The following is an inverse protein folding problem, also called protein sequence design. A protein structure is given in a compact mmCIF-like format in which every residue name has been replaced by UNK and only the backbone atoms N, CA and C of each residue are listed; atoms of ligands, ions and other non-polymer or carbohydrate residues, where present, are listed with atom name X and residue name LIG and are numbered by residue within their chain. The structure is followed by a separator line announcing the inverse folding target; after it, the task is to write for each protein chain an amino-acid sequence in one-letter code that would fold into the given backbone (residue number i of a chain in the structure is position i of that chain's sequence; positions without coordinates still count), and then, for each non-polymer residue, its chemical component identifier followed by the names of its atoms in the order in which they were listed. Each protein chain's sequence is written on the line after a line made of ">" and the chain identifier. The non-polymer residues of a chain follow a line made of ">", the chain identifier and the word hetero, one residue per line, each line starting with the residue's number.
data_IF_543531600648
#
_entry.id   IF_543531600648
#
_cell.length_a   1.000
_cell.length_b   1.000
_cell.length_c   1.000
_cell.angle_alpha   90.00
_cell.angle_beta   90.00
_cell.angle_gamma   90.00
#
_symmetry.space_group_name_H-M   'P 1'
#
loop_
_entity.id
_entity.type
_entity.pdbx_description
1 polymer ?
#
# COMPACT_ATOMS: atom_id res chain seq x y z
N UNK A 1 -9.12 9.79 -3.74
CA UNK A 1 -9.00 11.37 -3.61
C UNK A 1 -7.57 11.51 -2.23
N UNK A 2 -7.25 11.10 -1.37
CA UNK A 2 -7.20 10.67 0.22
C UNK A 2 -5.54 10.53 0.27
N UNK A 3 -5.06 9.43 -0.45
CA UNK A 3 -3.54 9.76 -0.61
C UNK A 3 -2.64 10.99 -1.40
N UNK A 4 -3.43 11.84 -1.78
CA UNK A 4 -3.15 13.39 -1.45
C UNK A 4 -2.75 13.85 -0.74
N UNK A 5 -3.63 13.69 0.76
CA UNK A 5 -3.55 14.55 1.84
C UNK A 5 -2.25 13.95 2.61
N UNK A 6 -1.50 12.69 2.31
CA UNK A 6 -0.69 12.19 2.89
C UNK A 6 1.02 13.13 2.41
N UNK A 7 1.05 13.04 0.78
CA UNK A 7 1.45 14.04 0.04
C UNK A 7 1.39 15.06 0.37
N UNK A 8 0.44 15.99 0.67
CA UNK A 8 0.36 17.00 1.20
C UNK A 8 0.94 17.39 2.85
N UNK A 9 0.36 16.32 3.78
CA UNK A 9 1.42 16.67 4.43
C UNK A 9 3.36 16.71 4.90
N UNK A 10 3.62 15.78 4.43
CA UNK A 10 5.20 15.44 3.68
C UNK A 10 5.99 16.89 3.04
N UNK A 11 4.43 16.83 2.08
CA UNK A 11 5.45 17.81 0.84
C UNK A 11 5.35 19.93 1.53
N UNK A 12 3.96 19.89 2.39
CA UNK A 12 4.55 21.00 3.56
C UNK A 12 4.79 21.56 3.85
N UNK A 13 5.63 20.47 4.85
CA UNK A 13 7.23 20.61 5.75
C UNK A 13 8.19 20.93 4.77
N UNK A 14 8.44 20.45 3.21
CA UNK A 14 9.28 20.87 2.80
C UNK A 14 9.60 22.48 1.46
N UNK A 15 8.04 22.53 1.69
CA UNK A 15 7.75 23.70 0.73
C UNK A 15 8.24 25.14 1.85
N UNK A 16 8.54 25.22 3.00
CA UNK A 16 8.40 26.16 3.40
C UNK A 16 9.91 26.80 3.43
N UNK A 17 11.22 25.86 2.25
CA UNK A 17 12.34 26.98 2.03
C UNK A 17 12.66 26.99 0.41
N UNK A 18 11.35 27.31 -0.69
CA UNK A 18 11.94 27.58 -1.84
C UNK A 18 11.25 28.80 -1.75
N UNK A 19 10.73 30.10 -2.02
CA UNK A 19 10.38 31.01 -2.83
C UNK A 19 11.17 31.19 -4.10
N UNK A 20 10.32 31.68 -5.28
CA UNK A 20 10.73 32.22 -6.39
C UNK A 20 11.05 31.40 -7.79
N UNK A 21 10.06 31.20 -8.51
CA UNK A 21 10.44 31.05 -9.78
C UNK A 21 8.89 30.94 -10.32
N UNK A 22 8.29 31.90 -10.99
CA UNK A 22 6.92 32.02 -12.06
C UNK A 22 7.66 32.31 -13.50
N UNK A 23 6.83 31.14 -14.51
CA UNK A 23 7.24 31.27 -15.52
C UNK A 23 5.69 31.65 -16.35
N UNK A 24 5.95 32.62 -17.18
CA UNK A 24 4.59 33.28 -18.06
C UNK A 24 3.81 32.52 -18.99
N UNK A 25 2.76 32.47 -19.19
CA UNK A 25 2.12 31.77 -20.13
C UNK A 25 2.07 32.37 -21.98
N UNK A 26 2.45 31.72 -22.58
CA UNK A 26 2.69 32.28 -24.26
C UNK A 26 0.92 31.25 -24.65
N UNK A 27 0.11 31.46 -25.38
CA UNK A 27 -1.04 30.53 -26.47
C UNK A 27 -0.53 30.92 -27.68
N UNK A 28 -0.73 30.01 -28.02
CA UNK A 28 -0.26 29.51 -30.06
C UNK A 28 -1.52 28.63 -30.08
N UNK A 29 -2.65 29.30 -31.04
CA UNK A 29 -3.44 28.78 -31.85
C UNK A 29 -2.97 28.50 -33.10
N UNK A 30 -4.00 27.47 -33.60
CA UNK A 30 -4.23 27.19 -34.91
C UNK A 30 -4.10 25.68 -35.58
N UNK A 31 -4.91 25.16 -35.85
CA UNK A 31 -6.08 25.14 -37.06
C UNK A 31 -6.27 23.91 -37.42
N UNK A 32 -7.91 23.77 -37.40
CA UNK A 32 -8.67 22.47 -38.13
C UNK A 32 -7.49 22.38 -39.73
N UNK A 33 -7.47 20.53 -39.69
CA UNK A 33 -7.69 20.19 -41.08
C UNK A 33 -8.31 18.61 -41.18
N UNK A 34 -9.86 18.90 -41.20
CA UNK A 34 -10.83 18.00 -42.62
C UNK A 34 -10.05 16.41 -42.69
N UNK A 35 -11.48 16.18 -42.32
CA UNK A 35 -12.41 14.88 -42.44
C UNK A 35 -11.57 13.79 -43.99
N UNK A 36 -11.64 12.67 -43.46
CA UNK A 36 -12.28 11.65 -44.96
C UNK A 36 -11.49 10.25 -43.84
N UNK A 37 -13.30 9.65 -43.92
CA UNK A 37 -13.72 8.30 -44.04
C UNK A 37 -12.91 7.31 -44.35
N UNK A 38 -12.92 5.89 -43.55
CA UNK A 38 -13.04 4.76 -43.93
C UNK A 38 -13.37 4.15 -42.54
N UNK A 39 -14.89 3.76 -42.63
CA UNK A 39 -15.71 2.65 -42.05
C UNK A 39 -14.94 1.21 -42.49
N UNK A 40 -14.32 0.84 -41.55
CA UNK A 40 -14.04 -1.12 -40.64
C UNK A 40 -13.99 -0.89 -39.61
N UNK A 41 -15.37 -1.33 -39.36
CA UNK A 41 -16.13 -2.00 -38.36
C UNK A 41 -15.11 -3.26 -37.77
N UNK A 42 -14.19 -3.17 -37.57
CA UNK A 42 -13.43 -4.42 -36.41
C UNK A 42 -14.05 -4.18 -34.89
N UNK A 43 -14.76 -5.13 -35.00
CA UNK A 43 -15.78 -5.85 -33.82
C UNK A 43 -14.50 -6.82 -32.86
N UNK A 44 -13.66 -5.33 -32.02
CA UNK A 44 -12.81 -5.77 -31.62
C UNK A 44 -13.61 -6.51 -29.81
N UNK A 45 -14.31 -8.06 -29.92
CA UNK A 45 -14.32 -8.94 -29.11
C UNK A 45 -13.89 -8.23 -27.78
N UNK A 46 -14.19 -7.31 -26.80
CA UNK A 46 -13.41 -6.87 -25.31
C UNK A 46 -13.72 -8.27 -24.64
N UNK A 47 -12.87 -8.89 -24.49
CA UNK A 47 -13.07 -10.37 -24.08
C UNK A 47 -12.76 -9.97 -22.71
N UNK A 48 -13.62 -9.26 -21.69
CA UNK A 48 -13.53 -9.19 -20.01
C UNK A 48 -12.06 -9.89 -19.91
N UNK A 49 -11.10 -9.15 -19.48
CA UNK A 49 -10.33 -9.06 -18.96
C UNK A 49 -10.44 -9.96 -17.83
N UNK A 50 -10.52 -11.49 -17.50
CA UNK A 50 -10.35 -12.18 -16.37
C UNK A 50 -9.64 -11.80 -15.13
N UNK A 51 -10.41 -11.11 -14.51
CA UNK A 51 -9.44 -11.03 -13.20
C UNK A 51 -8.72 -12.32 -12.87
N UNK A 52 -7.35 -12.22 -12.96
CA UNK A 52 -6.63 -13.79 -12.40
C UNK A 52 -7.02 -13.72 -10.44
N UNK A 53 -8.01 -13.93 -10.41
CA UNK A 53 -8.71 -14.48 -8.97
C UNK A 53 -7.33 -15.62 -8.70
N UNK A 54 -6.46 -15.05 -7.91
CA UNK A 54 -5.46 -16.13 -7.53
C UNK A 54 -6.39 -16.96 -6.51
N UNK A 55 -6.47 -18.39 -6.75
CA UNK A 55 -7.30 -19.32 -6.33
C UNK A 55 -6.68 -18.67 -4.65
N UNK A 56 -8.11 -19.25 -4.09
CA UNK A 56 -8.20 -18.77 -3.00
C UNK A 56 -7.78 -19.94 -2.29
N UNK A 57 -7.19 -20.10 -1.05
CA UNK A 57 -6.27 -20.66 0.32
C UNK A 57 -7.41 -20.61 1.09
N UNK A 58 -8.26 -21.43 0.92
CA UNK A 58 -9.30 -21.74 2.20
C UNK A 58 -9.00 -22.31 3.07
N UNK A 59 -9.64 -22.21 4.38
CA UNK A 59 -9.59 -23.30 5.79
C UNK A 59 -8.10 -23.50 6.03
N UNK A 60 -7.18 -22.56 5.95
CA UNK A 60 -5.78 -22.62 6.27
C UNK A 60 -5.60 -23.39 7.94
N UNK A 61 -4.89 -23.88 8.20
CA UNK A 61 -4.81 -24.41 9.92
C UNK A 61 -3.75 -22.66 10.71
N UNK A 62 -4.42 -22.70 11.91
CA UNK A 62 -3.33 -20.75 12.35
C UNK A 62 -2.13 -21.36 12.04
N UNK A 63 -1.49 -22.45 12.33
CA UNK A 63 -0.12 -22.80 11.66
C UNK A 63 0.58 -22.15 10.36
N UNK A 64 -0.87 -22.71 9.54
CA UNK A 64 -0.54 -22.68 8.15
C UNK A 64 0.00 -21.20 7.70
N UNK A 65 -1.25 -20.26 8.04
CA UNK A 65 -1.65 -18.90 8.07
C UNK A 65 -0.40 -18.07 8.40
N UNK A 66 -0.36 -18.71 9.91
CA UNK A 66 0.99 -17.94 10.65
C UNK A 66 2.61 -18.15 9.63
N UNK A 67 2.75 -19.39 9.14
CA UNK A 67 3.70 -19.06 8.26
C UNK A 67 4.07 -18.60 7.23
N UNK A 68 2.46 -18.24 6.68
CA UNK A 68 2.66 -17.84 5.18
C UNK A 68 2.65 -15.71 5.54
N UNK A 69 2.05 -15.57 6.87
CA UNK A 69 2.53 -14.31 6.74
C UNK A 69 3.77 -13.77 7.68
N UNK A 70 4.22 -14.92 8.33
CA UNK A 70 5.88 -14.73 8.72
C UNK A 70 6.44 -14.46 7.30
N UNK A 71 6.26 -15.24 6.47
CA UNK A 71 6.86 -14.69 4.84
C UNK A 71 6.81 -13.96 4.45
N UNK A 72 5.62 -13.63 4.83
CA UNK A 72 5.19 -12.17 3.91
C UNK A 72 5.99 -10.82 4.41
N UNK A 73 6.32 -11.16 6.28
CA UNK A 73 6.56 -10.28 6.42
C UNK A 73 8.19 -10.04 6.45
N UNK A 74 9.01 -11.52 6.49
CA UNK A 74 10.43 -11.73 6.56
C UNK A 74 10.85 -11.50 5.33
N UNK A 75 10.58 -12.01 4.23
CA UNK A 75 10.78 -12.43 2.81
C UNK A 75 10.61 -11.00 1.59
N UNK A 76 8.95 -11.16 1.97
CA UNK A 76 8.46 -10.04 1.22
C UNK A 76 8.86 -8.37 1.84
N UNK A 77 8.80 -8.24 3.22
CA UNK A 77 8.61 -7.33 3.55
C UNK A 77 7.43 -6.16 3.60
N UNK A 78 6.05 -6.73 3.11
CA UNK A 78 4.95 -6.53 2.70
C UNK A 78 4.33 -5.41 3.18
N UNK A 79 4.73 -4.62 4.42
CA UNK A 79 4.31 -3.46 5.14
C UNK A 79 5.35 -2.58 4.30
N UNK A 80 6.45 -2.67 3.41
CA UNK A 80 7.13 -1.88 3.21
C UNK A 80 6.84 -1.65 1.07
N UNK A 81 6.45 -2.61 0.76
CA UNK A 81 6.08 -2.58 -0.97
C UNK A 81 4.75 -3.36 -1.26
N UNK A 82 4.02 -3.65 -0.62
CA UNK A 82 2.53 -4.06 -0.82
C UNK A 82 2.69 -5.60 -1.15
N UNK A 83 3.64 -6.50 -1.48
CA UNK A 83 4.21 -7.49 -1.84
C UNK A 83 2.92 -8.75 -0.85
N UNK A 84 1.95 -8.90 -0.63
CA UNK A 84 1.52 -10.15 0.45
C UNK A 84 0.92 -11.03 -0.45
N UNK A 85 0.74 -12.64 0.05
CA UNK A 85 0.47 -13.41 -0.75
C UNK A 85 -1.42 -13.24 -0.40
N UNK A 86 -1.59 -12.74 -1.58
CA UNK A 86 -3.26 -12.50 -1.99
C UNK A 86 -4.41 -13.50 -1.87
N UNK A 87 -3.91 -14.72 -1.91
CA UNK A 87 -4.51 -15.78 -1.73
C UNK A 87 -5.45 -16.30 -0.45
N UNK A 88 -4.56 -15.75 0.85
CA UNK A 88 -4.89 -15.84 2.15
C UNK A 88 -5.88 -14.80 2.75
N UNK A 89 -6.34 -13.82 2.00
CA UNK A 89 -6.72 -12.68 1.76
C UNK A 89 -8.39 -12.89 1.53
N UNK A 90 -9.70 -12.28 1.39
CA UNK A 90 -10.96 -11.82 0.86
C UNK A 90 -10.54 -10.67 0.08
N UNK A 91 -11.12 -10.51 -0.66
CA UNK A 91 -10.98 -9.58 -1.96
C UNK A 91 -11.83 -8.31 -1.66
N UNK A 92 -13.23 -8.65 -0.69
CA UNK A 92 -13.22 -7.37 0.15
C UNK A 92 -12.69 -7.10 1.17
N UNK A 93 -11.47 -7.22 1.58
CA UNK A 93 -10.86 -7.20 3.08
C UNK A 93 -10.60 -6.18 3.05
N UNK A 94 -10.60 -5.46 4.16
CA UNK A 94 -10.52 -4.16 4.80
C UNK A 94 -9.13 -3.76 5.18
N UNK A 95 -8.65 -2.54 4.69
CA UNK A 95 -6.61 -2.86 5.61
C UNK A 95 -6.85 -0.95 6.41
N UNK A 96 -6.98 -1.51 7.60
CA UNK A 96 -6.89 0.02 7.87
C UNK A 96 -5.49 0.06 9.40
N UNK A 97 -4.89 1.40 9.10
CA UNK A 97 -3.85 2.19 9.64
C UNK A 97 -4.50 3.17 10.69
N UNK A 98 -3.32 4.11 11.35
CA UNK A 98 -3.70 4.69 12.24
C UNK A 98 -4.30 6.20 11.27
N UNK A 99 -4.58 6.41 9.79
CA UNK A 99 -4.57 7.40 8.73
C UNK A 99 -6.19 6.95 8.30
N UNK A 100 -6.29 6.26 7.85
CA UNK A 100 -7.29 5.81 6.89
C UNK A 100 -7.43 4.44 6.77
N UNK A 101 -8.68 3.88 6.51
CA UNK A 101 -9.15 2.80 5.55
C UNK A 101 -9.01 2.83 3.98
N UNK A 102 -8.51 1.28 3.94
CA UNK A 102 -8.50 0.93 2.17
C UNK A 102 -9.05 -0.37 2.23
N UNK A 103 -9.07 -0.71 0.45
CA UNK A 103 -9.70 -1.69 0.26
C UNK A 103 -8.42 -2.54 -0.40
N UNK A 104 -7.92 -3.52 -0.33
CA UNK A 104 -7.12 -4.77 -0.40
C UNK A 104 -5.91 -4.13 -1.95
N UNK A 105 -6.60 -3.41 -3.01
CA UNK A 105 -5.75 -2.78 -4.25
C UNK A 105 -5.64 -2.06 -3.84
N UNK A 106 -6.37 -0.78 -3.08
CA UNK A 106 -5.88 0.57 -2.79
C UNK A 106 -4.41 0.25 -2.22
N UNK A 107 -4.66 -0.21 -0.70
CA UNK A 107 -3.44 -0.84 0.00
C UNK A 107 -2.52 -1.17 -0.89
N UNK A 108 -2.47 -2.07 -1.52
CA UNK A 108 -1.33 -3.20 -2.29
C UNK A 108 -0.47 -2.06 -3.46
N UNK A 109 -1.10 -1.14 -3.81
CA UNK A 109 -0.90 -0.08 -4.40
C UNK A 109 -0.22 1.45 -3.77
N UNK A 110 -0.94 1.64 -3.27
CA UNK A 110 -0.83 2.74 -2.33
C UNK A 110 1.15 2.63 -1.78
N UNK A 111 1.01 1.49 -0.63
CA UNK A 111 1.98 1.09 -0.26
C UNK A 111 3.43 0.70 -0.67
N UNK A 112 2.85 -0.09 -2.19
CA UNK A 112 4.01 -0.09 -3.61
C UNK A 112 4.65 1.30 -4.31
N UNK A 113 3.48 2.36 -3.26
CA UNK A 113 3.97 3.56 -4.52
C UNK A 113 4.38 4.64 -3.47
N UNK A 114 4.27 4.78 -2.02
CA UNK A 114 4.76 5.61 -1.41
C UNK A 114 5.98 5.20 -0.69
N UNK A 115 6.30 4.34 -0.35
CA UNK A 115 7.42 3.58 0.19
C UNK A 115 8.69 3.06 -1.08
N UNK A 116 9.65 3.27 -0.75
CA UNK A 116 10.70 2.61 -1.32
C UNK A 116 10.95 1.20 -0.91
N UNK A 117 11.23 0.26 -1.59
CA UNK A 117 11.18 -1.08 -0.73
C UNK A 117 12.67 -1.53 -0.35
N UNK A 118 13.03 -2.62 0.26
CA UNK A 118 14.12 -3.07 0.54
C UNK A 118 15.29 -2.93 -0.61
N UNK A 119 16.48 -2.38 -0.43
CA UNK A 119 16.76 -2.23 1.03
C UNK A 119 16.71 -0.66 1.43
N UNK A 120 15.95 0.03 0.41
CA UNK A 120 15.57 1.30 1.36
C UNK A 120 14.28 1.68 2.60
N UNK A 121 13.84 0.38 2.65
CA UNK A 121 13.24 0.39 4.28
C UNK A 121 13.55 -0.76 4.48
N UNK A 122 13.51 -0.71 5.80
CA UNK A 122 13.43 -2.90 6.94
C UNK A 122 11.94 -2.35 7.12
N UNK A 123 11.66 -3.77 7.26
CA UNK A 123 11.33 -3.91 8.30
C UNK A 123 11.37 -5.28 8.57
N UNK A 124 11.08 -5.70 10.22
CA UNK A 124 11.16 -6.54 10.49
C UNK A 124 10.01 -6.78 11.90
N UNK A 125 9.98 -8.49 12.24
CA UNK A 125 9.20 -8.82 13.14
C UNK A 125 9.60 -9.13 14.03
N UNK A 126 8.75 -8.59 15.55
CA UNK A 126 9.06 -8.99 16.75
C UNK A 126 8.18 -10.45 17.04
N UNK A 127 8.41 -10.92 18.06
CA UNK A 127 8.14 -11.87 18.66
C UNK A 127 7.42 -13.04 18.02
N UNK A 128 8.00 -13.16 16.52
CA UNK A 128 7.24 -13.88 15.52
C UNK A 128 5.37 -13.50 15.42
N UNK A 129 4.92 -14.85 14.80
CA UNK A 129 3.10 -14.52 14.50
C UNK A 129 2.62 -15.09 15.13
N UNK A 130 1.32 -14.68 15.88
CA UNK A 130 0.18 -15.92 16.22
C UNK A 130 -0.72 -15.65 15.64
N UNK A 131 -1.46 -16.88 15.68
CA UNK A 131 -2.70 -17.02 15.06
C UNK A 131 -3.89 -18.00 15.94
N UNK A 132 -4.49 -18.03 15.56
CA UNK A 132 -5.76 -18.73 15.91
C UNK A 132 -6.98 -19.20 15.08
N UNK A 133 -7.98 -19.48 14.70
CA UNK A 133 -9.40 -19.83 14.04
C UNK A 133 -9.53 -18.55 13.68
N UNK A 134 -9.57 -17.65 14.18
CA UNK A 134 -10.70 -16.06 14.29
C UNK A 134 -9.14 -14.89 13.82
N UNK A 135 -7.86 -15.11 14.15
CA UNK A 135 -7.24 -13.75 14.27
C UNK A 135 -5.49 -14.27 13.67
N UNK A 136 -4.77 -13.68 13.06
CA UNK A 136 -3.42 -13.76 13.25
C UNK A 136 -3.49 -12.35 14.09
N UNK A 137 -1.69 -12.60 14.56
CA UNK A 137 -1.73 -11.00 15.05
C UNK A 137 0.59 -11.12 15.20
N UNK A 138 0.69 -9.94 15.09
CA UNK A 138 1.75 -10.07 15.09
C UNK A 138 2.59 -8.54 15.50
N UNK A 139 3.78 -8.28 16.05
CA UNK A 139 4.47 -7.46 15.93
C UNK A 139 5.57 -6.26 14.85
N UNK A 140 5.63 -5.23 14.86
CA UNK A 140 6.88 -4.74 13.85
C UNK A 140 7.32 -3.60 14.38
N UNK A 141 8.40 -3.44 13.69
CA UNK A 141 9.27 -2.61 13.99
C UNK A 141 9.96 -1.95 12.37
N UNK A 142 9.51 -0.71 11.76
CA UNK A 142 10.09 -0.62 10.57
C UNK A 142 9.85 0.85 10.67
N UNK A 143 11.90 0.90 9.10
CA UNK A 143 11.96 2.08 8.95
C UNK A 143 12.01 2.55 7.12
N UNK A 144 10.84 3.22 7.57
CA UNK A 144 10.16 3.46 5.89
C UNK A 144 10.76 4.13 5.20
N UNK A 145 10.91 4.18 3.79
CA UNK A 145 11.75 5.35 3.37
C UNK A 145 10.57 5.41 2.20
N UNK A 146 10.42 7.01 2.60
CA UNK A 146 9.20 7.69 1.52
C UNK A 146 10.05 7.84 0.24
N UNK A 147 9.38 7.29 -1.12
CA UNK A 147 9.00 7.60 -2.60
C UNK A 147 9.12 8.74 -3.01
N UNK A 148 9.62 10.06 -2.42
CA UNK A 148 9.60 11.42 -2.67
C UNK A 148 10.65 12.20 -2.46
N UNK A 149 10.97 13.38 -3.26
CA UNK A 149 12.60 14.07 -3.12
C UNK A 149 12.94 13.73 -2.00
N UNK A 150 14.10 13.99 -1.75
CA UNK A 150 15.17 13.38 -0.63
C UNK A 150 14.60 12.34 0.78
N UNK A 151 13.77 11.46 -0.18
CA UNK A 151 13.98 10.38 0.16
C UNK A 151 13.69 10.19 2.24
N UNK A 152 12.98 10.80 2.71
CA UNK A 152 12.94 11.01 4.37
C UNK A 152 12.54 9.31 4.52
N UNK A 153 13.12 9.07 5.75
CA UNK A 153 13.06 7.40 6.91
C UNK A 153 12.54 8.08 7.64
N UNK A 154 11.40 7.27 8.10
CA UNK A 154 10.50 7.58 9.33
C UNK A 154 10.47 6.44 10.03
N UNK A 155 10.59 6.04 11.67
CA UNK A 155 10.58 4.70 12.00
C UNK A 155 9.21 4.95 12.84
N UNK A 156 8.75 3.59 12.69
CA UNK A 156 7.67 3.27 13.06
C UNK A 156 7.82 1.80 14.02
N UNK A 157 7.10 1.58 14.89
CA UNK A 157 6.50 0.53 15.28
C UNK A 157 4.57 0.15 15.79
N UNK A 158 4.78 -0.90 16.00
CA UNK A 158 3.40 -1.24 16.09
C UNK A 158 3.27 -2.76 16.26
N UNK A 159 1.46 -2.87 16.24
CA UNK A 159 1.09 -4.21 16.06
C UNK A 159 0.17 -4.41 14.64
N UNK A 160 0.00 -5.61 14.23
CA UNK A 160 -1.00 -5.87 13.03
C UNK A 160 -2.31 -7.29 13.76
N UNK A 161 -3.42 -6.55 13.80
CA UNK A 161 -4.30 -7.79 13.60
C UNK A 161 -5.44 -8.49 12.60
N UNK A 162 -5.09 -9.10 12.32
CA UNK A 162 -6.01 -9.77 11.21
C UNK A 162 -6.33 -10.63 11.38
N UNK A 163 -8.30 -10.10 11.22
CA UNK A 163 -9.34 -11.17 11.33
C UNK A 163 -9.77 -12.15 10.44
N UNK A 164 -10.13 -13.03 10.79
CA UNK A 164 -10.08 -14.32 9.73
C UNK A 164 -11.92 -14.26 9.90
N UNK A 165 -12.32 -15.02 8.43
CA UNK A 165 -13.60 -15.59 8.42
C UNK A 165 -13.68 -16.68 9.08
N UNK A 166 -14.98 -16.89 9.88
CA UNK A 166 -14.50 -18.40 10.60
C UNK A 166 -14.97 -19.95 9.51
N UNK A 167 -15.56 -19.19 8.50
CA UNK A 167 -16.55 -20.25 7.28
C UNK A 167 -15.14 -20.68 6.25
N UNK A 168 -14.53 -19.31 5.87
CA UNK A 168 -13.34 -19.71 4.83
C UNK A 168 -12.28 -19.27 5.53
N UNK A 169 -11.91 -19.44 6.25
CA UNK A 169 -10.51 -18.97 7.07
C UNK A 169 -9.77 -17.91 6.54
N UNK A 170 -10.03 -17.22 5.67
CA UNK A 170 -10.06 -15.73 4.81
C UNK A 170 -9.60 -14.91 5.93
N UNK A 171 -8.43 -13.90 5.64
CA UNK A 171 -8.16 -12.63 6.23
C UNK A 171 -9.21 -11.85 5.72
N UNK A 172 -9.96 -10.83 6.42
CA UNK A 172 -11.37 -9.92 5.77
C UNK A 172 -10.95 -8.49 6.59
N UNK A 173 -10.18 -8.11 7.50
CA UNK A 173 -9.67 -7.37 8.61
C UNK A 173 -8.33 -7.44 8.43
N UNK A 174 -7.67 -6.37 8.23
CA UNK A 174 -6.40 -5.64 8.53
C UNK A 174 -6.61 -4.45 9.29
N UNK A 175 -5.97 -4.59 10.71
CA UNK A 175 -5.90 -3.24 11.10
C UNK A 175 -4.45 -3.17 11.92
N UNK A 176 -3.82 -2.22 11.92
CA UNK A 176 -2.82 -1.64 12.45
C UNK A 176 -2.72 -0.77 13.23
N UNK A 177 -1.83 -0.79 14.57
CA UNK A 177 -1.67 -0.16 15.81
C UNK A 177 -0.35 0.45 15.86
N UNK A 178 -0.04 1.26 15.86
CA UNK A 178 1.53 2.20 15.97
C UNK A 178 1.23 2.45 17.32
N UNK A 179 2.65 2.14 17.84
CA UNK A 179 3.22 2.67 19.22
C UNK A 179 3.00 4.07 19.33
N UNK A 180 3.06 5.16 18.24
CA UNK A 180 3.37 6.14 18.37
C UNK A 180 1.98 7.00 17.31
N UNK A 181 2.23 8.37 18.33
CA UNK A 181 0.71 8.89 17.40
C UNK A 181 1.76 9.33 15.75
N UNK A 182 0.47 9.61 14.85
CA UNK A 182 1.07 10.14 13.19
C UNK A 182 1.77 10.94 13.69
N UNK A 183 1.46 12.20 14.19
CA UNK A 183 2.51 14.01 14.58
C UNK A 183 4.31 12.82 15.01
N UNK A 184 3.98 12.34 15.58
CA UNK A 184 5.58 11.90 16.41
C UNK A 184 6.37 11.00 15.46
N UNK A 185 5.82 10.34 14.31
CA UNK A 185 6.44 9.33 13.03
C UNK A 185 6.40 10.30 12.25
N UNK A 186 5.50 11.54 12.17
CA UNK A 186 6.13 12.27 10.58
C UNK A 186 7.36 13.28 11.26
N UNK A 187 7.57 13.52 12.57
CA UNK A 187 8.47 14.40 13.15
C UNK A 187 9.63 13.60 13.27
N UNK A 188 9.83 12.82 13.58
CA UNK A 188 11.09 11.54 13.22
C UNK A 188 12.01 11.49 12.13
N UNK A 189 11.17 12.08 11.10
CA UNK A 189 11.67 12.19 9.43
C UNK A 189 12.71 11.91 9.28
N UNK A 190 14.06 11.75 9.22
CA UNK A 190 15.23 11.63 8.80
C UNK A 190 15.35 11.78 7.37
N UNK A 191 16.36 12.86 7.12
CA UNK A 191 16.92 13.29 5.63
C UNK A 191 18.23 12.40 5.61
N UNK A 192 18.46 11.66 4.06
CA UNK A 192 19.73 10.88 3.97
C UNK A 192 20.29 11.99 3.30
#
# INVERSE_FOLDING_TARGET
>A
MLQLSIFCAVAVSVLHLSSAYSPSIVPSSRSQFLKTIISSAVATTILPRSSIASDKQLNLTPSEIAAIVERDMVENSFLANGKLTRSIYDEKATFRDEIDTYGIDQWIKGTSKLFVGPPGSRVSLVDGVKANDKEVVFKFEEDLMFNVPFKPVVNLSGKVVLERDEKTGLITSYREFWDQDVKTVLKSAKFK
#
